data_IF_371263397298
#
_entry.id   IF_371263397298
#
_cell.length_a   1.000
_cell.length_b   1.000
_cell.length_c   1.000
_cell.angle_alpha   90.00
_cell.angle_beta   90.00
_cell.angle_gamma   90.00
#
_symmetry.space_group_name_H-M   'P 1'
#
loop_
_entity.id
_entity.type
_entity.pdbx_description
1 polymer ?
#
# COMPACT_ATOMS: atom_id res chain seq x y z
N UNK A 1 12.46 26.06 15.53
CA UNK A 1 11.68 25.58 13.67
C UNK A 1 11.41 23.66 14.01
N UNK A 2 12.25 23.32 13.96
CA UNK A 2 12.31 21.36 13.92
C UNK A 2 10.83 21.55 15.68
N UNK A 3 11.60 22.12 16.93
CA UNK A 3 11.00 21.24 17.91
C UNK A 3 9.46 22.00 17.86
N UNK A 4 8.97 23.59 17.47
CA UNK A 4 7.75 23.72 17.16
C UNK A 4 7.02 23.11 16.30
N UNK A 5 7.75 22.38 15.29
CA UNK A 5 7.06 21.30 14.04
C UNK A 5 6.70 19.90 15.18
N UNK A 6 7.44 19.63 15.99
CA UNK A 6 7.37 18.29 16.47
C UNK A 6 5.90 18.92 17.44
N UNK A 7 5.89 19.73 18.29
CA UNK A 7 5.22 20.10 18.99
C UNK A 7 3.66 20.14 18.70
N UNK A 8 3.59 20.53 17.32
CA UNK A 8 2.30 20.73 16.53
C UNK A 8 1.63 19.08 15.94
N UNK A 9 2.76 17.84 15.44
CA UNK A 9 2.28 16.94 15.65
C UNK A 9 2.03 16.33 16.95
N UNK A 10 2.62 16.75 18.17
CA UNK A 10 1.95 16.23 19.56
C UNK A 10 0.50 16.50 19.53
N UNK A 11 0.35 17.75 19.77
CA UNK A 11 -1.06 18.55 19.77
C UNK A 11 -2.41 17.95 18.63
N UNK A 12 -1.49 17.81 16.96
CA UNK A 12 -2.30 17.67 16.48
C UNK A 12 -2.92 16.08 16.97
N UNK A 13 -1.81 15.28 17.50
CA UNK A 13 -2.16 13.74 17.63
C UNK A 13 -3.26 13.58 18.66
N UNK A 14 -3.26 14.57 19.72
CA UNK A 14 -4.11 14.49 20.58
C UNK A 14 -5.15 15.16 20.58
N UNK A 15 -5.46 16.25 19.77
CA UNK A 15 -6.57 16.99 19.38
C UNK A 15 -7.19 16.41 17.91
N UNK A 16 -6.50 14.53 17.70
CA UNK A 16 -7.36 14.06 16.23
C UNK A 16 -8.77 13.87 16.74
N UNK A 17 -9.72 13.61 16.16
CA UNK A 17 -11.14 13.54 15.66
C UNK A 17 -11.14 11.88 16.55
N UNK A 18 -9.96 11.08 16.23
CA UNK A 18 -10.22 9.65 16.71
C UNK A 18 -9.81 9.41 18.30
N UNK A 19 -8.48 10.36 18.44
CA UNK A 19 -8.07 10.12 20.02
C UNK A 19 -9.41 10.93 20.86
N UNK A 20 -10.21 11.74 20.24
CA UNK A 20 -11.37 12.10 21.23
C UNK A 20 -12.60 11.77 21.24
N UNK A 21 -12.87 11.19 20.50
CA UNK A 21 -14.41 10.66 20.08
C UNK A 21 -14.71 8.99 20.62
N UNK A 22 -13.31 8.31 20.54
CA UNK A 22 -13.57 7.15 20.92
C UNK A 22 -12.30 6.06 21.23
N UNK A 23 -12.58 5.95 22.76
CA UNK A 23 -11.60 5.32 23.62
C UNK A 23 -11.11 3.76 23.25
N UNK A 24 -12.44 3.31 22.52
CA UNK A 24 -12.44 1.81 21.83
C UNK A 24 -11.48 1.71 20.61
N UNK A 25 -11.68 2.35 20.20
CA UNK A 25 -10.61 2.69 18.82
C UNK A 25 -8.96 3.03 18.93
N UNK A 26 -8.84 4.05 20.35
CA UNK A 26 -7.64 3.96 21.02
C UNK A 26 -7.23 2.71 21.50
N UNK A 27 -7.91 1.96 22.01
CA UNK A 27 -7.28 0.82 22.80
C UNK A 27 -7.15 -0.22 21.82
N UNK A 28 -7.98 -0.11 20.57
CA UNK A 28 -7.53 -1.02 19.41
C UNK A 28 -6.27 -0.90 18.53
N UNK A 29 -6.39 0.32 18.63
CA UNK A 29 -4.78 0.85 17.98
C UNK A 29 -3.67 0.84 18.83
N UNK A 30 -3.36 1.32 20.05
CA UNK A 30 -2.05 0.66 20.74
C UNK A 30 -2.46 -0.90 20.79
N UNK A 31 -3.52 -1.94 20.71
CA UNK A 31 -3.26 -3.41 21.28
C UNK A 31 -2.78 -3.77 19.51
N UNK A 32 -3.53 -3.04 18.75
CA UNK A 32 -2.72 -3.47 17.26
C UNK A 32 -0.82 -3.41 17.06
N UNK A 33 -0.67 -2.11 17.56
CA UNK A 33 0.82 -1.96 17.80
C UNK A 33 1.59 -2.87 18.32
N UNK A 34 1.22 -3.21 19.69
CA UNK A 34 1.89 -4.12 20.42
C UNK A 34 1.54 -5.24 19.67
N UNK A 35 0.78 -5.86 19.33
CA UNK A 35 0.54 -7.13 18.60
C UNK A 35 1.80 -7.01 17.33
N UNK A 36 1.38 -6.60 16.41
CA UNK A 36 3.13 -6.24 15.40
C UNK A 36 4.06 -6.22 15.83
N UNK A 37 4.36 -5.16 16.92
CA UNK A 37 5.74 -5.79 17.78
C UNK A 37 6.01 -6.87 18.37
N UNK A 38 5.17 -7.78 18.80
CA UNK A 38 4.99 -8.66 19.31
C UNK A 38 5.45 -9.88 18.42
N UNK A 39 4.87 -9.83 17.68
CA UNK A 39 4.71 -11.18 16.29
C UNK A 39 6.51 -10.59 15.33
N UNK A 40 7.21 -9.69 15.15
CA UNK A 40 7.94 -9.45 14.39
C UNK A 40 8.85 -10.23 15.76
N UNK A 41 9.30 -9.22 17.22
CA UNK A 41 10.12 -10.22 18.12
C UNK A 41 10.02 -11.98 18.09
N UNK A 42 8.75 -12.32 18.34
CA UNK A 42 8.56 -13.30 18.23
C UNK A 42 8.95 -14.41 16.69
N UNK A 43 8.47 -13.67 15.68
CA UNK A 43 9.29 -13.84 14.37
C UNK A 43 11.00 -14.49 14.31
N UNK A 44 11.46 -13.05 15.06
CA UNK A 44 13.20 -13.15 15.45
C UNK A 44 13.41 -13.87 16.00
N UNK A 45 13.07 -14.53 16.78
CA UNK A 45 13.05 -15.33 17.69
C UNK A 45 13.23 -17.03 17.10
N UNK A 46 11.91 -17.09 16.57
CA UNK A 46 11.69 -18.28 15.78
C UNK A 46 12.28 -18.64 14.12
N UNK A 47 12.31 -17.99 13.94
CA UNK A 47 13.11 -17.96 12.41
C UNK A 47 14.78 -18.93 12.07
N UNK A 48 15.36 -18.28 13.19
CA UNK A 48 16.78 -19.70 13.23
C UNK A 48 16.20 -21.11 13.47
N UNK A 49 15.83 -21.18 14.07
CA UNK A 49 15.24 -22.74 14.73
C UNK A 49 14.07 -23.36 13.69
N UNK A 50 13.56 -22.58 12.86
CA UNK A 50 12.48 -22.32 11.73
C UNK A 50 13.72 -22.70 10.42
N UNK A 51 14.28 -22.03 10.66
CA UNK A 51 15.09 -22.06 8.95
C UNK A 51 16.10 -23.67 8.80
N UNK A 52 16.30 -24.07 10.26
CA UNK A 52 17.10 -25.43 10.65
C UNK A 52 16.51 -26.22 10.02
N UNK A 53 15.24 -26.28 11.01
CA UNK A 53 13.79 -27.31 10.66
C UNK A 53 13.79 -27.31 9.14
N UNK A 54 13.50 -26.60 8.62
CA UNK A 54 12.55 -26.12 6.91
C UNK A 54 13.90 -26.68 5.99
N UNK A 55 15.16 -26.34 6.02
CA UNK A 55 16.52 -26.38 5.10
C UNK A 55 17.92 -26.67 5.90
N UNK A 56 17.97 -28.02 6.45
CA UNK A 56 18.82 -28.61 7.06
C UNK A 56 20.02 -28.50 6.66
N UNK A 57 20.35 -28.49 5.68
CA UNK A 57 21.84 -28.41 4.80
C UNK A 57 22.59 -27.19 4.46
N UNK A 58 21.46 -26.37 5.07
CA UNK A 58 21.75 -24.59 4.58
C UNK A 58 22.13 -24.13 5.68
N UNK A 59 23.19 -23.27 5.65
CA UNK A 59 23.59 -21.88 6.70
C UNK A 59 22.21 -21.28 6.50
N UNK A 60 21.56 -21.12 7.92
CA UNK A 60 20.81 -20.22 8.23
C UNK A 60 20.80 -19.03 7.82
N UNK A 61 21.82 -18.10 8.45
CA UNK A 61 22.40 -16.87 7.84
C UNK A 61 22.64 -16.55 5.85
N UNK A 62 22.71 -17.65 5.01
CA UNK A 62 22.60 -17.44 4.06
C UNK A 62 21.02 -17.19 3.25
N UNK A 63 20.56 -18.74 3.98
CA UNK A 63 19.04 -18.80 3.92
C UNK A 63 18.07 -17.47 3.92
N UNK A 64 18.27 -16.77 4.94
CA UNK A 64 17.52 -15.13 5.29
C UNK A 64 18.18 -14.59 3.93
N UNK A 65 19.44 -14.09 3.93
CA UNK A 65 19.95 -13.72 2.74
C UNK A 65 18.91 -13.65 1.43
N UNK A 66 18.91 -14.92 1.42
CA UNK A 66 18.09 -15.40 -0.08
C UNK A 66 16.52 -14.74 -0.14
N UNK A 67 16.08 -14.41 0.98
CA UNK A 67 14.79 -14.02 1.37
C UNK A 67 14.60 -12.53 1.45
N UNK A 68 15.59 -11.61 1.33
CA UNK A 68 15.53 -10.51 1.40
C UNK A 68 15.02 -9.25 0.03
N UNK A 69 15.06 -9.91 -0.85
CA UNK A 69 14.56 -9.63 -2.46
C UNK A 69 12.98 -9.74 -1.90
N UNK A 70 12.62 -10.80 -1.61
CA UNK A 70 11.29 -11.22 -1.71
C UNK A 70 10.47 -9.94 -0.67
N UNK A 71 11.61 -9.94 0.61
CA UNK A 71 11.15 -9.01 1.56
C UNK A 71 10.34 -7.54 1.31
N UNK A 72 11.80 -6.99 0.77
CA UNK A 72 11.72 -5.97 -0.29
C UNK A 72 10.96 -5.83 -1.17
N UNK A 73 10.15 -6.45 -1.96
CA UNK A 73 9.43 -6.07 -2.65
C UNK A 73 7.63 -6.22 -1.91
N UNK A 74 7.42 -7.14 -1.07
CA UNK A 74 6.43 -7.06 0.18
C UNK A 74 6.98 -5.73 0.94
N UNK A 75 7.60 -5.26 1.06
CA UNK A 75 7.57 -3.95 2.21
C UNK A 75 7.33 -2.73 1.48
N UNK A 76 8.05 -2.43 -0.05
CA UNK A 76 7.78 -1.85 -0.91
C UNK A 76 5.65 -1.82 -1.14
N UNK A 77 5.10 -2.82 -1.89
CA UNK A 77 3.92 -2.69 -1.90
C UNK A 77 3.10 -2.46 -0.99
N UNK A 78 3.70 -2.92 0.39
CA UNK A 78 2.75 -2.53 2.04
C UNK A 78 2.75 -1.26 2.09
N UNK A 79 4.02 -0.55 1.97
CA UNK A 79 4.63 1.12 2.19
C UNK A 79 3.71 1.97 1.12
N UNK A 80 4.06 1.24 0.14
CA UNK A 80 2.98 2.05 -0.85
C UNK A 80 1.40 2.26 -0.49
N UNK A 81 0.65 1.42 0.01
CA UNK A 81 -1.13 1.14 0.22
C UNK A 81 -0.85 2.00 1.77
N UNK A 82 -0.05 1.51 2.70
CA UNK A 82 0.08 2.32 4.41
C UNK A 82 0.54 3.16 4.44
N UNK A 83 1.42 3.53 3.76
CA UNK A 83 2.26 4.56 4.05
C UNK A 83 2.52 5.95 3.26
N UNK A 84 1.33 6.99 2.57
CA UNK A 84 1.59 8.05 1.86
C UNK A 84 1.63 9.23 2.15
N UNK A 85 2.61 10.33 1.52
CA UNK A 85 2.90 11.50 1.92
C UNK A 85 2.34 12.15 2.33
N UNK A 86 2.48 12.68 3.39
CA UNK A 86 1.08 13.54 3.97
C UNK A 86 1.18 14.94 3.21
N UNK A 87 1.29 15.47 2.28
CA UNK A 87 0.97 16.41 1.48
C UNK A 87 -0.37 17.85 1.45
N UNK A 88 -1.51 16.51 2.27
CA UNK A 88 -2.42 17.53 2.66
C UNK A 88 -1.96 18.42 3.88
N UNK A 89 -1.67 17.31 5.07
CA UNK A 89 -0.78 18.38 6.03
C UNK A 89 -0.07 19.49 5.91
N UNK A 90 1.01 19.33 4.63
CA UNK A 90 1.52 20.75 4.47
C UNK A 90 0.93 21.82 4.23
N UNK A 91 -0.14 21.69 3.61
CA UNK A 91 -0.81 23.19 2.38
C UNK A 91 -1.12 24.40 3.77
N UNK A 92 -1.55 23.94 4.91
CA UNK A 92 -1.94 25.39 5.85
C UNK A 92 -0.42 26.07 6.70
N UNK A 93 1.02 25.04 5.89
CA UNK A 93 2.18 25.57 6.33
C UNK A 93 2.78 26.74 5.24
N UNK A 94 2.15 26.56 4.07
CA UNK A 94 2.39 27.57 3.26
C UNK A 94 1.98 28.99 3.17
N UNK A 95 0.87 29.09 4.10
CA UNK A 95 0.16 30.49 4.29
C UNK A 95 0.69 31.13 5.21
N UNK A 96 1.92 29.92 5.56
CA UNK A 96 2.79 30.79 7.25
C UNK A 96 4.17 31.36 6.94
N UNK A 97 4.69 32.11 7.71
CA UNK A 97 6.09 32.67 7.50
C UNK A 97 6.95 32.04 7.53
N UNK A 98 6.99 30.56 6.77
CA UNK A 98 7.83 29.13 7.04
C UNK A 98 8.58 28.78 5.60
N UNK A 99 10.16 28.90 5.66
CA UNK A 99 10.42 28.56 4.55
C UNK A 99 10.55 27.33 4.55
N UNK A 100 9.68 27.13 2.44
CA UNK A 100 9.87 25.67 1.84
C UNK A 100 10.39 24.68 2.05
N UNK A 101 11.74 24.92 2.03
CA UNK A 101 12.93 23.80 2.34
C UNK A 101 12.69 23.50 4.16
N UNK A 102 12.53 24.02 4.57
CA UNK A 102 12.06 23.52 6.11
C UNK A 102 11.01 22.61 6.23
N UNK A 103 9.53 23.24 5.67
CA UNK A 103 8.72 22.43 5.19
C UNK A 103 8.38 20.77 4.70
N UNK A 104 9.13 21.08 3.24
CA UNK A 104 10.09 19.52 2.64
C UNK A 104 11.23 18.76 4.14
N UNK A 105 11.63 19.13 4.33
CA UNK A 105 12.79 18.40 5.41
C UNK A 105 12.20 17.96 6.40
N UNK A 106 11.09 18.41 6.72
CA UNK A 106 10.04 18.36 7.94
C UNK A 106 9.05 17.06 7.39
N UNK A 107 8.90 16.96 6.37
CA UNK A 107 7.57 16.11 6.01
C UNK A 107 8.53 14.79 5.46
N UNK A 108 10.01 15.21 5.11
CA UNK A 108 11.21 13.63 5.34
C UNK A 108 11.53 13.01 6.26
N UNK A 109 11.93 14.20 6.59
CA UNK A 109 12.23 14.25 8.85
C UNK A 109 11.25 12.82 9.54
N UNK A 110 10.10 13.73 9.37
CA UNK A 110 8.68 12.46 9.78
C UNK A 110 8.93 11.28 9.48
N UNK A 111 8.69 11.09 7.98
CA UNK A 111 8.78 9.82 7.37
C UNK A 111 10.00 9.15 7.91
N UNK A 112 11.36 9.32 7.80
CA UNK A 112 12.40 8.94 8.22
C UNK A 112 12.07 8.09 10.08
N UNK A 113 11.07 9.15 10.64
CA UNK A 113 10.99 8.54 11.85
C UNK A 113 9.84 7.57 11.95
N UNK A 114 9.09 6.90 10.83
CA UNK A 114 7.87 6.27 10.92
C UNK A 114 7.67 4.67 11.75
N UNK A 115 6.73 4.52 12.08
CA UNK A 115 6.64 3.06 12.73
C UNK A 115 7.38 1.71 11.77
N UNK A 116 6.88 1.78 10.50
CA UNK A 116 7.54 1.17 9.77
C UNK A 116 8.76 0.68 9.42
N UNK A 117 9.28 2.04 9.80
CA UNK A 117 11.27 2.23 9.49
C UNK A 117 11.44 0.86 10.69
N UNK A 118 11.31 0.99 12.01
CA UNK A 118 11.80 0.19 12.68
C UNK A 118 10.94 -1.23 13.08
N UNK A 119 9.64 -1.02 12.26
CA UNK A 119 9.51 -2.48 12.86
C UNK A 119 10.26 -3.67 11.85
N UNK A 120 10.96 -3.65 11.19
CA UNK A 120 11.98 -4.86 10.53
C UNK A 120 12.94 -4.95 11.81
N UNK A 121 12.79 -4.29 12.51
CA UNK A 121 14.04 -4.39 13.68
C UNK A 121 13.85 -5.15 14.70
N UNK A 122 12.48 -5.28 15.28
CA UNK A 122 12.01 -6.17 15.78
C UNK A 122 12.02 -7.78 15.42
N UNK A 123 12.20 -7.88 14.37
CA UNK A 123 12.66 -9.47 13.59
C UNK A 123 14.00 -9.36 13.73
N UNK A 124 15.17 -8.41 13.12
CA UNK A 124 16.25 -8.67 12.71
C UNK A 124 17.36 -8.40 13.68
N UNK A 125 16.79 -7.61 14.91
CA UNK A 125 17.81 -7.82 16.34
C UNK A 125 17.54 -9.16 17.47
N UNK A 126 16.32 -9.73 17.36
CA UNK A 126 16.30 -11.06 17.91
C UNK A 126 16.92 -12.10 16.89
N UNK A 127 16.48 -12.44 15.89
CA UNK A 127 17.58 -12.77 14.93
C UNK A 127 19.06 -13.04 14.70
N UNK A 128 19.57 -11.77 14.88
CA UNK A 128 20.55 -11.26 14.90
C UNK A 128 21.36 -12.00 16.30
N UNK A 129 20.72 -11.73 17.90
CA UNK A 129 21.38 -12.26 18.83
C UNK A 129 21.65 -13.86 18.64
N UNK A 130 20.22 -14.53 18.11
CA UNK A 130 19.97 -16.06 18.02
C UNK A 130 21.38 -16.49 17.03
N UNK A 131 22.06 -16.20 16.08
CA UNK A 131 22.78 -15.72 15.13
C UNK A 131 24.00 -16.09 16.21
N UNK A 132 24.69 -14.79 16.91
CA UNK A 132 25.62 -14.39 18.01
C UNK A 132 25.98 -16.02 18.90
N UNK A 133 24.21 -16.70 19.44
CA UNK A 133 24.25 -17.63 20.21
C UNK A 133 24.56 -19.15 19.59
N UNK A 134 24.78 -18.98 18.45
CA UNK A 134 25.05 -20.02 17.42
C UNK A 134 26.07 -19.82 16.97
N UNK A 135 27.06 -18.82 17.53
CA UNK A 135 29.00 -18.74 16.82
C UNK A 135 28.99 -17.82 15.65
N UNK A 136 28.26 -17.08 15.06
CA UNK A 136 28.51 -16.05 14.29
C UNK A 136 29.19 -15.09 14.52
N UNK A 137 30.04 -14.63 13.91
CA UNK A 137 30.80 -13.00 14.14
C UNK A 137 29.92 -12.24 14.61
N UNK A 138 30.36 -11.59 15.76
CA UNK A 138 29.49 -10.40 16.54
C UNK A 138 29.31 -9.29 15.52
N UNK A 139 30.54 -8.99 14.80
CA UNK A 139 31.16 -7.78 14.09
C UNK A 139 29.99 -8.31 12.76
N UNK A 140 29.98 -9.42 12.16
CA UNK A 140 29.23 -9.30 11.13
C UNK A 140 27.32 -9.57 11.23
N UNK A 141 27.48 -9.60 11.93
CA UNK A 141 26.10 -9.88 12.89
C UNK A 141 25.33 -8.03 13.07
N UNK A 142 25.85 -7.31 13.72
CA UNK A 142 26.03 -5.79 13.53
C UNK A 142 25.87 -5.09 12.26
N UNK A 143 26.79 -5.68 11.64
CA UNK A 143 26.79 -5.34 10.24
C UNK A 143 25.64 -5.62 9.58
N UNK A 144 24.97 -6.71 9.66
CA UNK A 144 24.20 -6.96 8.95
C UNK A 144 22.73 -6.73 9.29
N UNK A 145 22.40 -6.47 10.94
CA UNK A 145 21.43 -5.36 11.33
C UNK A 145 21.29 -4.10 10.88
N UNK A 146 22.58 -3.67 10.88
CA UNK A 146 22.48 -1.96 10.00
C UNK A 146 22.34 -2.10 9.09
N UNK A 147 22.94 -3.07 7.73
CA UNK A 147 21.80 -3.07 6.86
C UNK A 147 21.08 -3.16 5.97
N UNK A 148 20.33 -3.97 7.32
CA UNK A 148 18.57 -4.18 7.78
C UNK A 148 17.75 -2.55 7.76
N UNK A 149 18.38 -2.11 8.40
CA UNK A 149 17.71 -0.65 8.77
C UNK A 149 17.73 0.45 7.98
N UNK A 150 18.97 0.40 6.94
CA UNK A 150 19.25 0.76 5.94
C UNK A 150 18.37 0.54 4.94
N UNK A 151 18.50 -0.58 4.54
CA UNK A 151 17.31 -1.18 3.72
C UNK A 151 16.05 -0.84 3.52
N UNK A 152 15.42 -0.54 4.84
CA UNK A 152 14.19 -0.28 5.53
C UNK A 152 13.91 1.25 5.05
N UNK A 153 15.31 2.43 4.93
CA UNK A 153 15.36 3.62 4.61
C UNK A 153 15.28 3.83 3.63
N UNK A 154 15.96 2.91 2.71
CA UNK A 154 15.64 3.14 1.53
C UNK A 154 14.65 3.17 0.43
N UNK A 155 13.88 1.51 1.14
CA UNK A 155 12.77 1.41 1.07
C UNK A 155 11.31 2.43 1.13
N UNK A 156 11.86 2.93 1.88
CA UNK A 156 10.93 4.55 2.43
C UNK A 156 10.94 5.22 1.39
N UNK A 157 11.80 6.04 1.13
CA UNK A 157 12.19 6.75 0.76
C UNK A 157 12.14 6.38 -0.99
N UNK A 158 12.12 5.38 -1.56
CA UNK A 158 11.90 4.81 -2.95
C UNK A 158 10.24 4.85 -2.74
N UNK A 159 9.69 4.27 -1.95
CA UNK A 159 8.23 4.97 -1.74
C UNK A 159 7.30 5.71 -2.10
N UNK A 160 8.19 6.72 -1.51
CA UNK A 160 7.58 8.33 -1.68
C UNK A 160 8.04 8.80 -3.06
N UNK A 161 9.05 8.02 -3.45
CA UNK A 161 9.47 8.51 -5.23
C UNK A 161 8.10 8.19 -5.83
N UNK A 162 8.12 6.67 -5.79
CA UNK A 162 6.86 6.00 -6.53
C UNK A 162 5.67 6.56 -6.61
N UNK A 163 4.89 6.64 -4.93
CA UNK A 163 3.81 7.74 -4.80
C UNK A 163 3.68 8.75 -5.53
N UNK A 164 4.87 9.65 -5.31
CA UNK A 164 4.97 11.08 -6.13
C UNK A 164 4.34 10.82 -7.88
N UNK A 165 5.58 10.36 -8.44
CA UNK A 165 5.17 9.73 -9.69
C UNK A 165 3.66 9.52 -9.69
N UNK A 166 3.35 8.51 -9.05
CA UNK A 166 1.81 7.51 -9.61
C UNK A 166 0.61 8.38 -9.28
N UNK A 167 0.87 9.44 -8.13
CA UNK A 167 -0.44 10.16 -7.59
C UNK A 167 -1.42 11.43 -9.01
N UNK A 168 -0.56 11.03 -9.69
CA UNK A 168 -0.78 12.26 -11.08
C UNK A 168 -2.32 11.47 -12.02
N UNK A 169 -1.88 9.73 -11.27
CA UNK A 169 -3.05 9.17 -12.61
C UNK A 169 -3.92 8.48 -11.32
N UNK A 170 -5.00 7.80 -12.51
CA UNK A 170 -6.02 7.15 -11.51
C UNK A 170 -5.82 6.54 -11.20
N UNK A 171 -5.29 5.29 -11.29
CA UNK A 171 -4.48 4.25 -11.55
C UNK A 171 -3.02 4.13 -10.52
N UNK A 172 -2.77 4.73 -10.02
CA UNK A 172 -1.60 4.83 -9.30
C UNK A 172 -0.84 3.82 -8.90
N UNK A 173 -1.53 2.76 -8.14
CA UNK A 173 -1.66 1.24 -7.78
C UNK A 173 -0.64 -0.14 -8.78
N UNK A 174 -1.85 0.49 -10.28
CA UNK A 174 -1.03 -0.39 -10.95
C UNK A 174 0.34 -0.66 -11.51
N UNK A 175 1.15 0.70 -11.54
CA UNK A 175 2.61 0.53 -12.05
C UNK A 175 3.16 -0.02 -10.76
N UNK A 176 3.35 0.06 -9.46
CA UNK A 176 3.84 -0.63 -8.91
C UNK A 176 3.55 -2.10 -8.57
N UNK A 177 2.73 -2.50 -9.06
CA UNK A 177 1.93 -3.88 -8.82
C UNK A 177 2.49 -4.85 -10.12
N UNK A 178 2.60 -4.16 -11.06
CA UNK A 178 3.22 -4.38 -12.48
C UNK A 178 4.66 -4.61 -12.12
N UNK A 179 5.05 -3.48 -11.40
CA UNK A 179 6.81 -3.45 -11.56
C UNK A 179 7.18 -4.85 -10.46
N UNK A 180 6.60 -4.74 -9.21
CA UNK A 180 6.91 -5.62 -8.38
C UNK A 180 6.54 -7.05 -9.07
N UNK A 181 5.50 -7.02 -9.42
CA UNK A 181 5.32 -8.57 -9.87
C UNK A 181 5.66 -9.12 -11.18
N UNK A 182 6.09 -8.33 -12.15
CA UNK A 182 7.34 -8.56 -13.36
C UNK A 182 8.64 -9.30 -12.48
N UNK A 183 9.47 -8.23 -11.59
CA UNK A 183 10.39 -8.34 -11.03
C UNK A 183 10.31 -9.40 -10.00
N UNK A 184 9.36 -9.72 -9.47
CA UNK A 184 8.90 -11.27 -8.65
C UNK A 184 9.18 -12.47 -9.39
N UNK A 185 7.98 -12.19 -11.12
CA UNK A 185 7.96 -13.33 -11.87
C UNK A 185 9.04 -13.75 -12.61
N UNK A 186 10.23 -13.09 -12.94
CA UNK A 186 11.46 -12.90 -13.50
C UNK A 186 12.57 -13.71 -12.36
N UNK A 187 12.55 -13.56 -10.91
CA UNK A 187 12.93 -14.46 -10.07
C UNK A 187 12.46 -15.71 -10.04
N UNK A 188 11.22 -15.72 -10.21
CA UNK A 188 10.67 -17.13 -9.63
C UNK A 188 10.79 -17.96 -11.28
N UNK A 189 10.87 -17.54 -12.25
CA UNK A 189 11.22 -18.19 -13.79
C UNK A 189 12.85 -18.23 -14.09
N UNK A 190 13.38 -18.05 -13.30
CA UNK A 190 14.56 -18.08 -13.41
C UNK A 190 15.69 -17.58 -14.23
N UNK A 191 14.98 -16.34 -15.05
CA UNK A 191 14.97 -14.96 -16.08
C UNK A 191 16.53 -14.46 -15.25
N UNK A 192 16.04 -14.10 -14.45
CA UNK A 192 17.23 -13.30 -13.76
C UNK A 192 16.79 -13.76 -12.16
N UNK A 193 18.22 -14.31 -11.07
CA UNK A 193 17.74 -14.68 -9.91
C UNK A 193 18.60 -13.44 -9.17
N UNK A 194 17.94 -12.44 -9.28
CA UNK A 194 17.31 -11.53 -8.37
C UNK A 194 18.07 -11.51 -6.84
N UNK A 195 17.36 -12.86 -6.39
CA UNK A 195 17.48 -13.13 -4.94
C UNK A 195 19.08 -13.62 -4.45
N UNK A 196 19.82 -14.05 -5.29
CA UNK A 196 21.04 -14.57 -5.36
C UNK A 196 22.24 -13.21 -5.78
N UNK A 197 21.54 -12.55 -6.77
CA UNK A 197 22.00 -11.32 -6.32
C UNK A 197 22.20 -10.47 -5.44
N UNK A 198 21.07 -10.26 -4.76
CA UNK A 198 21.19 -9.38 -3.53
C UNK A 198 21.69 -10.10 -2.38
N UNK A 199 21.77 -11.41 -1.88
CA UNK A 199 21.85 -12.06 -1.18
C UNK A 199 23.27 -11.91 -1.43
N UNK A 200 24.06 -12.07 -2.47
CA UNK A 200 25.57 -11.92 -2.45
C UNK A 200 26.37 -10.80 -1.92
N UNK A 201 25.24 -9.05 -2.26
CA UNK A 201 25.81 -7.85 -2.11
C UNK A 201 25.54 -7.75 -0.68
N UNK A 202 24.47 -8.65 0.16
CA UNK A 202 24.22 -8.19 1.12
C UNK A 202 25.61 -9.21 2.05
N UNK A 203 25.70 -10.26 1.84
CA UNK A 203 26.90 -11.24 2.39
C UNK A 203 28.54 -10.08 2.09
N UNK A 204 28.94 -10.11 0.77
CA UNK A 204 29.70 -8.72 0.77
C UNK A 204 30.04 -7.59 1.55
N UNK A 205 28.76 -6.82 1.75
CA UNK A 205 28.85 -5.92 2.70
C UNK A 205 28.74 -6.14 4.38
N UNK A 206 28.51 -7.44 4.51
CA UNK A 206 28.76 -7.94 5.87
C UNK A 206 30.22 -8.91 6.00
N UNK A 207 30.48 -9.19 4.91
CA UNK A 207 32.11 -9.34 4.76
C UNK A 207 33.17 -8.20 4.87
N UNK A 208 32.63 -6.87 4.62
CA UNK A 208 33.48 -5.82 4.67
C UNK A 208 32.72 -4.18 4.96
N UNK A 209 32.52 -4.28 6.56
CA UNK A 209 31.65 -3.66 6.68
C UNK A 209 31.85 -1.68 5.96
N UNK A 210 32.72 -1.65 5.66
CA UNK A 210 33.21 -0.37 4.80
C UNK A 210 31.65 0.07 3.61
N UNK A 211 31.87 -1.21 3.15
CA UNK A 211 31.10 -1.34 2.27
C UNK A 211 29.40 -0.66 2.46
N UNK A 212 28.62 -0.86 4.15
CA UNK A 212 27.62 -0.07 4.40
C UNK A 212 27.91 1.69 3.95
N UNK A 213 28.80 2.03 3.30
CA UNK A 213 28.66 3.58 2.95
C UNK A 213 27.99 3.43 1.49
N UNK A 214 28.06 2.81 0.86
CA UNK A 214 26.97 2.68 -0.58
C UNK A 214 25.49 2.79 -0.21
N UNK A 215 25.06 1.96 0.73
CA UNK A 215 23.17 2.10 0.77
C UNK A 215 23.43 3.44 1.90
N UNK A 216 24.19 3.96 2.79
CA UNK A 216 23.69 5.64 2.85
C UNK A 216 24.23 6.56 2.10
N UNK A 217 24.90 6.67 1.20
CA UNK A 217 24.92 7.56 -0.35
C UNK A 217 23.83 7.35 -0.91
N UNK A 218 23.04 5.98 -1.11
CA UNK A 218 21.64 5.61 -1.63
C UNK A 218 20.75 6.52 -1.08
N UNK A 219 20.70 6.45 0.25
CA UNK A 219 19.78 7.20 1.36
C UNK A 219 19.70 8.83 1.02
N UNK A 220 20.91 9.16 1.00
CA UNK A 220 21.49 10.34 0.86
C UNK A 220 20.53 10.94 -0.93
N UNK A 221 21.22 10.46 -1.79
CA UNK A 221 20.68 10.38 -3.45
C UNK A 221 19.14 10.54 -2.98
N UNK A 222 18.43 9.22 -2.59
CA UNK A 222 17.26 9.03 -2.46
C UNK A 222 16.31 10.85 -1.90
N UNK A 223 17.13 11.64 -0.94
CA UNK A 223 16.70 12.02 -0.30
C UNK A 223 16.80 13.24 -0.64
N UNK A 224 17.58 13.54 -1.30
CA UNK A 224 17.96 14.93 -2.48
C UNK A 224 16.48 14.64 -3.97
N UNK A 225 16.56 13.46 -3.82
CA UNK A 225 15.27 12.90 -5.38
C UNK A 225 13.88 13.70 -5.00
N UNK A 226 13.84 13.00 -3.28
CA UNK A 226 12.29 13.19 -2.71
C UNK A 226 12.47 14.91 -2.23
N UNK A 227 13.57 15.62 -1.85
CA UNK A 227 13.43 17.10 -1.38
C UNK A 227 12.98 17.74 -2.79
N UNK A 228 13.70 17.55 -3.84
CA UNK A 228 13.64 18.08 -4.88
C UNK A 228 12.51 18.19 -5.79
N UNK A 229 11.57 16.83 -5.62
CA UNK A 229 10.31 16.25 -5.95
C UNK A 229 9.44 17.17 -5.20
N UNK A 230 9.33 17.32 -4.18
CA UNK A 230 8.21 17.19 -3.62
C UNK A 230 8.24 19.50 -3.53
N UNK A 231 9.69 19.85 -3.15
CA UNK A 231 9.80 21.07 -3.18
C UNK A 231 9.11 22.06 -4.74
N UNK A 232 8.97 21.20 -5.96
CA UNK A 232 8.45 21.60 -7.08
C UNK A 232 6.77 21.34 -6.65
N UNK A 233 6.45 20.94 -5.79
CA UNK A 233 5.05 20.11 -6.01
C UNK A 233 4.61 21.20 -5.08
N UNK A 234 4.98 21.65 -4.06
CA UNK A 234 4.77 22.37 -3.00
C UNK A 234 4.78 24.06 -3.21
N UNK A 235 3.69 24.11 -4.48
CA UNK A 235 3.19 25.31 -4.74
C UNK A 235 1.59 25.39 -4.74
N UNK A 236 1.26 26.84 -4.44
CA UNK A 236 -0.39 26.74 -4.30
C UNK A 236 -0.68 26.72 -5.23
N UNK A 237 -0.26 27.03 -6.59
CA UNK A 237 -0.98 27.17 -8.07
C UNK A 237 -1.00 25.91 -8.77
N UNK A 238 -0.11 24.59 -7.95
CA UNK A 238 -0.75 23.41 -8.59
C UNK A 238 -2.15 23.32 -7.97
N UNK A 239 -2.57 23.27 -7.19
CA UNK A 239 -4.32 23.08 -6.80
C UNK A 239 -5.52 23.92 -7.62
N UNK A 240 -4.80 24.84 -8.32
CA UNK A 240 -5.57 25.70 -9.39
C UNK A 240 -5.64 25.97 -10.77
N UNK A 241 -5.19 24.46 -10.79
CA UNK A 241 -4.78 24.18 -12.67
C UNK A 241 -6.56 22.92 -12.96
N UNK A 242 -7.11 23.77 -12.95
CA UNK A 242 -8.62 23.19 -13.52
C UNK A 242 -8.00 22.44 -14.72
N UNK A 243 -7.85 21.18 -14.76
CA UNK A 243 -7.78 20.41 -16.11
C UNK A 243 -9.29 20.91 -16.79
N UNK A 244 -8.73 21.60 -18.17
CA UNK A 244 -9.55 21.17 -19.43
C UNK A 244 -10.61 20.33 -19.08
N UNK A 245 -11.80 20.43 -19.11
CA UNK A 245 -12.55 18.97 -19.44
C UNK A 245 -12.95 18.72 -20.58
N UNK A 246 -12.42 18.17 -21.55
CA UNK A 246 -12.82 17.91 -22.82
C UNK A 246 -14.40 16.77 -22.55
N UNK A 247 -15.43 17.43 -22.65
CA UNK A 247 -16.79 16.94 -22.70
C UNK A 247 -16.73 15.92 -23.20
N UNK A 248 -16.52 14.49 -23.32
CA UNK A 248 -16.77 13.27 -24.31
C UNK A 248 -17.99 13.03 -23.95
N UNK A 249 -18.98 13.36 -24.79
CA UNK A 249 -20.43 13.03 -24.85
C UNK A 249 -20.21 11.29 -25.17
N UNK A 250 -20.26 10.70 -23.48
CA UNK A 250 -20.50 9.09 -24.33
C UNK A 250 -21.81 8.52 -24.79
N UNK A 251 -22.10 8.45 -25.90
CA UNK A 251 -23.34 7.31 -26.28
C UNK A 251 -23.53 6.35 -25.33
N UNK A 252 -24.47 5.88 -25.04
CA UNK A 252 -24.67 5.05 -24.13
C UNK A 252 -26.58 4.34 -24.71
N UNK A 253 -26.36 4.58 -26.02
CA UNK A 253 -27.68 4.32 -26.72
C UNK A 253 -28.31 2.57 -26.98
N UNK A 254 -26.99 1.97 -26.55
CA UNK A 254 -27.40 0.77 -26.63
C UNK A 254 -28.38 -0.02 -24.74
N UNK A 255 -28.31 0.96 -23.54
CA UNK A 255 -28.91 0.84 -22.74
C UNK A 255 -30.45 1.04 -22.94
N UNK A 256 -30.98 1.57 -23.96
CA UNK A 256 -32.06 1.97 -24.53
C UNK A 256 -33.29 0.72 -24.71
N UNK A 257 -32.28 -0.87 -24.97
CA UNK A 257 -33.00 -1.88 -24.53
C UNK A 257 -33.63 -2.13 -23.12
N UNK A 258 -33.36 -1.75 -22.12
CA UNK A 258 -33.77 -2.11 -20.96
C UNK A 258 -34.85 -1.13 -20.32
N UNK A 259 -35.27 -0.52 -21.49
CA UNK A 259 -37.28 -0.08 -21.43
C UNK A 259 -36.90 1.10 -20.35
N UNK A 260 -37.82 1.29 -19.50
CA UNK A 260 -38.09 2.59 -18.45
C UNK A 260 -36.94 2.31 -17.29
N UNK A 261 -36.14 1.84 -17.16
CA UNK A 261 -34.93 1.37 -15.70
C UNK A 261 -33.72 1.67 -16.99
N UNK A 262 -34.21 2.46 -17.90
CA UNK A 262 -32.46 2.60 -19.03
C UNK A 262 -32.21 3.73 -18.73
N UNK A 263 -32.96 5.22 -17.92
CA UNK A 263 -32.59 6.83 -17.72
C UNK A 263 -31.49 6.26 -16.06
N UNK A 264 -32.17 5.23 -15.58
CA UNK A 264 -31.11 5.02 -14.25
C UNK A 264 -29.54 4.50 -14.26
N UNK A 265 -29.75 3.39 -15.50
CA UNK A 265 -28.63 2.31 -15.89
C UNK A 265 -27.68 3.63 -16.40
N UNK A 266 -27.98 4.36 -17.08
CA UNK A 266 -27.37 5.27 -17.86
C UNK A 266 -26.63 6.64 -17.07
N UNK A 267 -27.27 6.66 -16.05
CA UNK A 267 -26.86 7.98 -15.24
C UNK A 267 -25.63 6.85 -14.38
N UNK A 268 -25.98 5.53 -13.89
CA UNK A 268 -24.67 4.93 -12.99
C UNK A 268 -23.23 5.00 -13.61
N UNK A 269 -24.02 4.26 -15.19
CA UNK A 269 -22.74 4.48 -15.88
C UNK A 269 -21.92 5.26 -16.66
N UNK A 270 -22.51 6.20 -16.62
CA UNK A 270 -22.25 7.93 -16.52
C UNK A 270 -21.42 7.66 -15.71
N UNK A 271 -21.54 7.71 -13.81
CA UNK A 271 -20.87 8.34 -12.75
C UNK A 271 -19.98 7.07 -12.70
N UNK A 272 -19.76 6.16 -13.02
CA UNK A 272 -18.76 5.57 -13.29
C UNK A 272 -17.68 5.99 -13.95
N UNK A 273 -18.17 6.06 -15.53
CA UNK A 273 -17.21 6.41 -16.21
C UNK A 273 -16.51 7.89 -16.41
N UNK A 274 -17.22 8.72 -15.25
CA UNK A 274 -16.97 10.53 -15.07
C UNK A 274 -16.20 10.45 -13.80
N UNK A 275 -16.36 9.58 -12.76
CA UNK A 275 -16.49 9.74 -11.79
C UNK A 275 -14.91 8.95 -11.10
N UNK A 276 -13.78 9.28 -10.40
CA UNK A 276 -12.15 8.52 -10.57
C UNK A 276 -13.13 7.49 -8.65
N UNK A 277 -13.51 7.91 -8.16
CA UNK A 277 -13.66 6.80 -6.76
C UNK A 277 -15.19 6.26 -7.52
N UNK A 278 -16.00 6.10 -7.92
CA UNK A 278 -17.21 5.44 -9.06
C UNK A 278 -16.09 4.16 -9.97
N UNK A 279 -15.42 4.66 -10.88
CA UNK A 279 -14.54 4.16 -11.79
C UNK A 279 -13.67 3.26 -11.13
N UNK A 280 -13.25 3.32 -9.84
CA UNK A 280 -12.28 2.15 -9.38
C UNK A 280 -13.27 1.16 -9.17
N UNK A 281 -14.14 1.01 -8.98
CA UNK A 281 -14.88 -0.07 -8.56
C UNK A 281 -15.10 -1.24 -9.90
N UNK A 282 -14.90 -0.71 -10.91
CA UNK A 282 -14.70 -1.79 -12.01
C UNK A 282 -13.33 -2.41 -12.20
N UNK A 283 -12.41 -1.71 -11.90
CA UNK A 283 -11.11 -2.18 -11.77
C UNK A 283 -10.98 -3.60 -10.52
N UNK A 284 -11.70 -2.86 -9.88
CA UNK A 284 -11.92 -3.74 -8.13
C UNK A 284 -12.50 -5.24 -8.51
N UNK A 285 -13.42 -4.99 -9.57
CA UNK A 285 -14.39 -6.34 -10.00
C UNK A 285 -13.37 -7.25 -11.22
N UNK A 286 -12.96 -6.88 -11.79
CA UNK A 286 -11.72 -6.72 -12.93
C UNK A 286 -10.51 -8.02 -12.04
N UNK A 287 -10.11 -7.16 -10.89
CA UNK A 287 -8.98 -7.71 -9.97
C UNK A 287 -9.74 -8.87 -9.50
N UNK A 288 -11.15 -8.94 -8.68
CA UNK A 288 -11.52 -9.86 -8.05
C UNK A 288 -12.10 -11.02 -8.95
N UNK A 289 -11.97 -10.99 -10.18
CA UNK A 289 -12.37 -12.08 -11.07
C UNK A 289 -11.12 -12.84 -11.42
N UNK A 290 -9.98 -12.34 -11.49
CA UNK A 290 -8.45 -12.88 -11.24
C UNK A 290 -8.16 -13.69 -10.03
N UNK A 291 -8.81 -13.29 -8.81
CA UNK A 291 -8.60 -13.10 -7.61
C UNK A 291 -8.63 -14.92 -7.05
N UNK A 292 -9.66 -15.81 -7.83
CA UNK A 292 -10.03 -17.27 -7.78
C UNK A 292 -8.95 -17.79 -8.30
N UNK A 293 -8.50 -17.10 -8.98
CA UNK A 293 -7.25 -18.01 -9.91
C UNK A 293 -5.81 -17.79 -9.76
N UNK A 294 -5.38 -17.52 -8.22
CA UNK A 294 -4.69 -17.47 -7.85
C UNK A 294 -4.68 -18.91 -6.71
N UNK A 295 -5.92 -18.72 -6.04
CA UNK A 295 -6.37 -19.45 -4.91
C UNK A 295 -6.47 -21.07 -5.62
N UNK A 296 -7.41 -21.54 -7.04
CA UNK A 296 -7.34 -22.39 -7.52
C UNK A 296 -6.66 -23.09 -8.25
N UNK A 297 -5.46 -22.52 -8.57
CA UNK A 297 -4.56 -22.82 -9.49
C UNK A 297 -3.04 -23.75 -8.44
N UNK A 298 -3.52 -22.99 -6.63
CA UNK A 298 -2.57 -23.62 -5.71
C UNK A 298 -2.84 -25.24 -5.45
N UNK A 299 -1.95 -26.44 -5.75
CA UNK A 299 -2.10 -27.43 -5.00
C UNK A 299 -2.88 -27.84 -3.84
N UNK A 300 -2.03 -26.75 -2.71
CA UNK A 300 -2.20 -27.34 -1.15
C UNK A 300 -4.11 -27.14 -1.04
N UNK A 301 -4.83 -26.06 -1.87
CA UNK A 301 -5.84 -26.23 -1.80
C UNK A 301 -6.52 -26.97 -2.57
N UNK A 302 -6.34 -27.66 -3.11
CA UNK A 302 -7.15 -28.91 -3.87
C UNK A 302 -7.41 -30.05 -3.04
N UNK A 303 -7.10 -29.72 -1.96
CA UNK A 303 -6.77 -30.97 -0.67
C UNK A 303 -7.25 -30.99 0.35
N UNK A 304 -6.90 -29.32 0.77
CA UNK A 304 -7.33 -28.96 2.17
C UNK A 304 -8.80 -28.54 2.67
N UNK A 305 -9.77 -27.87 2.25
CA UNK A 305 -10.68 -27.38 2.91
C UNK A 305 -11.73 -26.78 1.68
N UNK A 306 -12.82 -27.69 1.30
CA UNK A 306 -13.68 -27.64 0.55
C UNK A 306 -14.26 -26.02 0.92
N UNK A 307 -15.00 -25.54 1.96
CA UNK A 307 -15.67 -24.44 2.61
C UNK A 307 -14.29 -23.36 2.20
N UNK A 308 -13.38 -22.88 2.45
CA UNK A 308 -12.55 -22.14 1.87
C UNK A 308 -12.70 -21.98 -0.14
N UNK A 309 -12.92 -22.93 -0.93
CA UNK A 309 -12.89 -22.79 -1.92
C UNK A 309 -14.15 -22.65 -2.37
N UNK A 310 -14.91 -22.95 -1.55
CA UNK A 310 -16.13 -22.38 -1.94
C UNK A 310 -16.58 -20.58 -1.45
N UNK A 311 -15.77 -19.90 -0.48
CA UNK A 311 -15.44 -18.95 0.06
C UNK A 311 -14.74 -17.97 -1.15
N UNK A 312 -13.91 -18.61 -1.23
CA UNK A 312 -12.93 -18.13 -2.84
C UNK A 312 -14.28 -17.74 -3.81
N UNK A 313 -14.76 -19.04 -4.07
CA UNK A 313 -15.79 -18.98 -5.05
C UNK A 313 -16.74 -17.79 -5.11
N UNK A 314 -17.71 -17.38 -3.95
CA UNK A 314 -18.31 -16.34 -3.80
C UNK A 314 -17.60 -14.94 -3.23
N UNK A 315 -16.84 -14.97 -3.17
CA UNK A 315 -16.19 -13.75 -3.06
C UNK A 315 -15.50 -13.06 -4.28
N UNK A 316 -15.01 -14.42 -5.39
CA UNK A 316 -14.70 -13.84 -7.04
C UNK A 316 -15.82 -13.51 -7.47
N UNK A 317 -16.46 -13.95 -7.26
CA UNK A 317 -17.88 -13.51 -8.06
C UNK A 317 -18.79 -12.44 -7.53
N UNK A 318 -18.80 -12.42 -6.06
CA UNK A 318 -19.56 -11.45 -5.17
C UNK A 318 -19.14 -10.08 -5.15
N UNK A 319 -17.39 -9.91 -5.62
CA UNK A 319 -16.31 -8.53 -5.32
C UNK A 319 -17.08 -7.29 -6.00
N UNK A 320 -17.85 -7.58 -7.10
CA UNK A 320 -18.83 -6.20 -7.31
C UNK A 320 -20.41 -6.09 -6.42
N UNK A 321 -20.59 -7.30 -6.62
CA UNK A 321 -21.74 -6.39 -6.18
C UNK A 321 -21.57 -6.38 -4.41
N UNK A 322 -20.99 -6.16 -3.68
CA UNK A 322 -19.94 -5.88 -2.15
C UNK A 322 -19.94 -4.79 -2.44
N UNK A 323 -18.97 -4.42 -3.71
CA UNK A 323 -18.59 -2.80 -3.81
C UNK A 323 -19.01 -2.04 -4.47
N UNK A 324 -20.18 -2.35 -5.15
CA UNK A 324 -21.24 -1.95 -5.81
C UNK A 324 -22.43 -1.41 -5.55
N UNK A 325 -23.12 -2.21 -4.94
CA UNK A 325 -24.12 -2.40 -3.76
C UNK A 325 -24.23 -1.63 -2.43
N UNK A 326 -22.84 -1.36 -1.61
CA UNK A 326 -22.62 -0.82 -0.36
C UNK A 326 -23.15 0.82 -0.89
N UNK A 327 -22.60 1.14 -1.65
CA UNK A 327 -22.87 2.35 -2.25
C UNK A 327 -23.54 3.14 -3.13
N UNK A 328 -24.35 2.48 -3.64
CA UNK A 328 -25.89 2.59 -4.39
C UNK A 328 -26.53 3.86 -3.46
N UNK A 329 -26.73 3.47 -2.51
CA UNK A 329 -27.79 5.24 -1.87
C UNK A 329 -26.80 5.97 -1.45
N UNK A 330 -25.35 5.97 -1.62
CA UNK A 330 -24.37 7.06 -1.48
C UNK A 330 -24.21 7.76 -2.40
N UNK A 331 -23.99 7.35 -3.77
CA UNK A 331 -24.26 7.58 -5.10
C UNK A 331 -25.18 8.47 -5.57
N UNK A 332 -26.18 7.77 -5.37
CA UNK A 332 -27.43 9.02 -5.81
C UNK A 332 -28.18 10.03 -4.42
N UNK A 333 -27.25 9.75 -3.57
CA UNK A 333 -27.72 10.98 -2.40
C UNK A 333 -27.88 11.96 -2.55
N UNK A 334 -27.14 12.95 -3.54
CA UNK A 334 -27.31 14.31 -3.70
C UNK A 334 -28.67 14.71 -4.35
N UNK A 335 -29.19 13.85 -5.20
CA UNK A 335 -30.75 14.06 -6.37
C UNK A 335 -31.38 12.98 -5.84
N UNK A 336 -31.70 12.32 -4.86
CA UNK A 336 -32.35 10.98 -4.30
C UNK A 336 -33.69 12.05 -4.24
N UNK A 337 -33.63 13.24 -3.43
CA UNK A 337 -34.74 14.06 -3.06
C UNK A 337 -35.74 14.55 -4.30
N UNK A 338 -35.10 14.66 -5.88
CA UNK A 338 -35.76 14.83 -6.50
C UNK A 338 -36.33 13.60 -7.42
N UNK A 339 -35.64 12.24 -7.28
CA UNK A 339 -35.61 11.52 -7.60
C UNK A 339 -36.92 11.03 -7.08
N UNK A 340 -37.31 10.87 -5.87
CA UNK A 340 -38.58 10.45 -4.84
C UNK A 340 -39.66 11.66 -5.41
N UNK A 341 -39.50 12.94 -5.81
CA UNK A 341 -40.62 13.65 -5.88
C UNK A 341 -40.83 13.47 -7.57
N UNK A 342 -40.15 12.79 -8.32
CA UNK A 342 -40.48 12.02 -9.87
C UNK A 342 -41.99 11.18 -9.78
N UNK A 343 -42.81 11.33 -10.93
CA UNK A 343 -43.71 10.59 -11.24
C UNK A 343 -42.92 9.05 -11.60
N UNK A 344 -41.97 8.68 -11.05
CA UNK A 344 -41.54 7.39 -10.84
C UNK A 344 -41.95 6.47 -10.30
N UNK A 345 -41.82 5.19 -10.29
CA UNK A 345 -42.02 4.18 -9.46
C UNK A 345 -40.83 3.93 -9.01
N UNK A 346 -40.50 3.52 -7.63
CA UNK A 346 -39.60 2.83 -6.68
C UNK A 346 -38.89 2.39 -7.10
N UNK A 347 -39.93 0.79 -7.85
CA UNK A 347 -39.86 -0.39 -8.02
C UNK A 347 -38.63 -0.09 -9.33
N UNK A 348 -38.84 0.80 -10.25
CA UNK A 348 -38.28 0.92 -11.59
C UNK A 348 -36.87 1.18 -11.15
N UNK A 349 -36.26 1.99 -10.37
CA UNK A 349 -35.13 2.46 -9.43
C UNK A 349 -34.40 1.16 -8.62
N UNK A 350 -35.12 0.51 -8.41
CA UNK A 350 -34.54 -0.30 -7.66
C UNK A 350 -34.11 -1.73 -8.63
N UNK A 351 -34.72 -1.94 -9.56
CA UNK A 351 -35.06 -2.96 -10.74
C UNK A 351 -33.83 -2.58 -11.56
N UNK A 352 -33.42 -1.31 -12.08
CA UNK A 352 -32.66 -0.98 -12.30
C UNK A 352 -30.97 -0.82 -11.75
N UNK A 353 -31.16 -0.84 -10.25
CA UNK A 353 -29.72 -0.91 -9.41
C UNK A 353 -29.36 -2.09 -9.52
N UNK A 354 -30.45 -3.38 -9.48
CA UNK A 354 -30.33 -4.80 -9.58
C UNK A 354 -30.09 -5.86 -10.91
N UNK A 355 -30.60 -4.69 -11.92
CA UNK A 355 -29.93 -5.09 -12.79
C UNK A 355 -28.10 -5.52 -13.26
N UNK A 356 -28.06 -4.04 -13.16
CA UNK A 356 -26.04 -3.52 -13.14
C UNK A 356 -25.76 -4.48 -12.03
N UNK A 357 -26.22 -4.85 -11.04
CA UNK A 357 -25.84 -6.41 -9.60
C UNK A 357 -25.86 -7.15 -10.50
N UNK A 358 -26.97 -7.63 -11.54
CA UNK A 358 -26.89 -9.40 -12.19
C UNK A 358 -25.64 -9.23 -12.99
N UNK A 359 -25.18 -8.23 -14.25
CA UNK A 359 -24.70 -8.59 -15.08
C UNK A 359 -23.08 -8.62 -14.51
N UNK A 360 -23.12 -8.32 -13.17
CA UNK A 360 -22.13 -8.49 -13.11
C UNK A 360 -21.26 -10.01 -12.29
N UNK A 361 -22.73 -10.80 -12.25
CA UNK A 361 -22.23 -12.07 -11.49
C UNK A 361 -22.88 -13.40 -12.99
#
# INVERSE_FOLDING_TARGET
MIKHFINLQWKQFFRSTYWQKSVALNILLIFFGLYMIVSFLSLGVVLYPLLQKLFPDTDPFLKVNSFIFQWILIDLLMRFFFQKLPMMSAKPLLTLPVKRSSIVNFILGKSSLAFLNFLPLFATIPFGVQLIRHGYPTDQVITWVVLMFLLSMIINFLNFIVESLSSETELSFLPIILVTGTLYGLNYFGVVSFSTLISNVVVSIVENPVLLIVPVLLIVALYFINFKALYKKLYIDNSLKTKAEKVKTTNLEWTKRFGDIAPFMQLDLKLIMRNKRPRSSLFILIMGLFYGLFFYMNPGMKQGIVSFSIFVGVFSTGIFLINFGQFIPAWDSGYYKLLMSQNIKYEQYLRSKFSLMIVSV
#
